data_IF_563888410075
#
_entry.id   IF_563888410075
#
_cell.length_a   1.000
_cell.length_b   1.000
_cell.length_c   1.000
_cell.angle_alpha   90.00
_cell.angle_beta   90.00
_cell.angle_gamma   90.00
#
_symmetry.space_group_name_H-M   'P 1'
#
loop_
_entity.id
_entity.type
_entity.pdbx_description
1 polymer ?
#
# COMPACT_ATOMS: atom_id res chain seq x y z
N UNK A 1 6.65 2.98 -4.79
CA UNK A 1 5.90 3.63 -3.03
C UNK A 1 7.06 3.82 -1.89
N UNK A 2 6.75 5.07 -1.21
CA UNK A 2 8.29 4.60 0.04
C UNK A 2 8.59 3.54 0.73
N UNK A 3 7.54 2.15 1.34
CA UNK A 3 7.96 1.13 1.49
C UNK A 3 9.13 0.59 1.37
N UNK A 4 9.45 0.71 0.16
CA UNK A 4 10.44 0.19 -0.96
C UNK A 4 11.53 0.77 -1.53
N UNK A 5 11.39 2.26 -0.88
CA UNK A 5 12.43 3.21 -1.04
C UNK A 5 13.91 2.58 -0.52
N UNK A 6 14.90 2.92 -1.11
CA UNK A 6 16.47 2.35 -0.64
C UNK A 6 16.92 3.61 0.59
N UNK A 7 16.90 2.95 1.80
CA UNK A 7 17.40 3.77 3.30
C UNK A 7 15.85 4.28 4.00
N UNK A 8 14.79 3.11 3.11
CA UNK A 8 13.50 3.35 3.49
C UNK A 8 13.42 3.49 5.41
N UNK A 9 13.86 2.17 6.34
CA UNK A 9 14.24 1.92 7.73
C UNK A 9 14.50 2.88 8.28
N UNK A 10 16.11 3.47 7.84
CA UNK A 10 17.04 4.52 8.37
C UNK A 10 16.54 5.47 8.51
N UNK A 11 15.56 6.21 7.23
CA UNK A 11 14.74 7.14 7.29
C UNK A 11 13.49 7.86 8.31
N UNK A 12 13.16 6.57 8.51
CA UNK A 12 11.96 6.61 9.41
C UNK A 12 12.27 6.35 10.77
N UNK A 13 13.81 6.01 10.82
CA UNK A 13 14.09 5.31 12.65
C UNK A 13 15.03 6.91 12.93
N UNK A 14 15.36 7.82 12.19
CA UNK A 14 15.86 9.11 12.33
C UNK A 14 15.00 10.03 12.76
N UNK A 15 13.63 9.58 12.28
CA UNK A 15 12.71 10.60 12.19
C UNK A 15 12.20 10.72 13.66
N UNK A 16 11.86 9.07 13.98
CA UNK A 16 11.62 8.33 15.04
C UNK A 16 12.60 8.87 16.18
N UNK A 17 13.48 8.93 16.32
CA UNK A 17 14.23 9.26 17.64
C UNK A 17 14.28 10.76 17.60
N UNK A 18 13.99 11.56 16.91
CA UNK A 18 14.21 13.25 16.82
C UNK A 18 12.66 13.59 17.44
N UNK A 19 11.39 12.54 17.60
CA UNK A 19 10.23 13.11 18.12
C UNK A 19 10.32 13.11 19.59
N UNK A 20 10.00 14.31 19.74
CA UNK A 20 10.17 14.03 21.43
C UNK A 20 9.03 15.02 21.75
N UNK A 21 8.23 14.01 22.80
CA UNK A 21 6.65 14.18 23.36
C UNK A 21 6.40 13.93 25.01
N UNK A 22 5.84 14.94 25.46
CA UNK A 22 6.14 14.95 26.88
C UNK A 22 4.57 14.49 27.92
N UNK A 23 4.30 13.61 28.58
CA UNK A 23 3.15 12.94 28.74
C UNK A 23 2.84 11.51 29.15
N UNK A 24 1.85 11.20 29.10
CA UNK A 24 1.78 9.23 29.45
C UNK A 24 2.08 8.87 28.30
N UNK A 25 2.67 7.25 28.37
CA UNK A 25 3.64 6.75 27.54
C UNK A 25 2.59 6.04 25.93
N UNK A 26 1.13 6.06 26.47
CA UNK A 26 0.27 5.51 25.33
C UNK A 26 0.14 6.94 24.42
N UNK A 27 0.25 8.50 25.12
CA UNK A 27 -0.11 9.22 24.28
C UNK A 27 1.22 9.85 23.70
N UNK A 28 2.32 9.75 24.15
CA UNK A 28 3.53 10.00 23.51
C UNK A 28 3.91 9.34 22.20
N UNK A 29 3.09 7.79 22.55
CA UNK A 29 3.20 6.68 21.16
C UNK A 29 2.43 7.62 19.72
N UNK A 30 0.90 7.37 20.52
CA UNK A 30 0.14 7.90 19.56
C UNK A 30 0.36 9.41 18.79
N UNK A 31 1.41 9.87 19.49
CA UNK A 31 2.00 11.36 18.93
C UNK A 31 3.23 11.42 17.59
N UNK A 32 3.92 10.36 18.43
CA UNK A 32 5.10 9.79 17.40
C UNK A 32 4.23 9.07 16.48
N UNK A 33 3.29 8.11 15.82
CA UNK A 33 2.95 7.97 15.27
C UNK A 33 2.21 8.97 13.94
N UNK A 34 1.08 9.88 14.83
CA UNK A 34 0.84 10.80 14.11
C UNK A 34 1.56 11.74 13.07
N UNK A 35 2.85 12.24 13.80
CA UNK A 35 4.11 12.89 13.21
C UNK A 35 4.54 12.00 12.15
N UNK A 36 4.90 11.02 12.43
CA UNK A 36 5.42 10.00 11.50
C UNK A 36 4.41 9.39 10.08
N UNK A 37 3.35 9.28 10.11
CA UNK A 37 2.62 9.60 8.98
C UNK A 37 2.70 10.79 8.08
N UNK A 38 2.50 12.09 8.94
CA UNK A 38 2.68 13.12 8.25
C UNK A 38 4.19 13.20 7.30
N UNK A 39 5.16 13.10 7.65
CA UNK A 39 6.46 13.26 7.23
C UNK A 39 6.68 12.38 6.45
N UNK A 40 6.11 10.84 6.54
CA UNK A 40 5.80 9.80 5.43
C UNK A 40 4.97 10.37 4.07
N UNK A 41 3.87 11.21 4.40
CA UNK A 41 2.81 11.57 3.44
C UNK A 41 3.70 12.74 2.58
N UNK A 42 4.46 13.49 3.25
CA UNK A 42 5.41 14.40 2.84
C UNK A 42 6.35 13.90 2.02
N UNK A 43 7.14 13.21 2.40
CA UNK A 43 8.30 12.16 1.79
C UNK A 43 8.16 11.37 0.42
N UNK A 44 6.99 10.70 0.84
CA UNK A 44 6.50 10.22 -0.32
C UNK A 44 5.74 11.12 -1.67
N UNK A 45 4.83 12.38 -1.55
CA UNK A 45 5.08 13.61 -2.38
C UNK A 45 6.39 14.02 -3.26
N UNK A 46 7.62 13.89 -2.19
CA UNK A 46 8.58 14.44 -2.95
C UNK A 46 9.43 13.84 -3.92
N UNK A 47 9.64 12.36 -3.01
CA UNK A 47 10.85 11.19 -3.90
C UNK A 47 10.10 10.47 -4.81
N UNK A 48 8.61 10.51 -4.72
CA UNK A 48 7.60 9.67 -5.43
C UNK A 48 6.76 10.13 -6.26
N UNK A 49 6.70 11.69 -5.95
CA UNK A 49 5.66 12.41 -6.72
C UNK A 49 4.31 12.22 -6.40
N UNK A 50 3.10 12.86 -6.90
CA UNK A 50 1.80 12.76 -6.97
C UNK A 50 1.71 11.41 -8.07
N UNK A 51 1.82 10.41 -7.66
CA UNK A 51 1.09 8.93 -8.56
C UNK A 51 0.32 9.54 -9.31
N UNK A 52 -0.82 10.20 -8.71
CA UNK A 52 -1.76 10.60 -8.83
C UNK A 52 -2.28 11.75 -9.82
N UNK A 53 -1.20 12.83 -9.71
CA UNK A 53 -1.17 13.27 -10.98
C UNK A 53 -0.26 13.38 -11.95
N UNK A 54 0.46 12.18 -11.82
CA UNK A 54 0.87 11.43 -12.79
C UNK A 54 0.17 10.67 -13.89
N UNK A 55 -0.70 10.25 -13.18
CA UNK A 55 -2.03 9.54 -13.81
C UNK A 55 -2.76 10.54 -14.54
N UNK A 56 -3.35 11.91 -13.34
CA UNK A 56 -3.75 12.75 -14.02
C UNK A 56 -3.45 13.53 -15.45
N UNK A 57 -2.05 13.27 -15.79
CA UNK A 57 -1.46 13.80 -16.85
C UNK A 57 -1.69 13.28 -18.25
N UNK A 58 -1.63 11.57 -17.74
CA UNK A 58 -1.89 10.83 -18.53
C UNK A 58 -3.06 10.58 -19.05
N UNK A 59 -4.39 10.60 -18.43
CA UNK A 59 -5.44 10.82 -18.56
C UNK A 59 -5.61 12.17 -19.43
N UNK A 60 -5.06 13.16 -19.28
CA UNK A 60 -5.39 14.57 -19.95
C UNK A 60 -4.84 14.43 -21.19
N UNK A 61 -3.67 13.88 -21.44
CA UNK A 61 -3.15 13.16 -22.70
C UNK A 61 -3.53 11.98 -23.53
N UNK A 62 -4.25 11.32 -22.75
CA UNK A 62 -5.02 10.17 -23.68
C UNK A 62 -6.52 10.70 -24.06
N UNK A 63 -6.75 11.87 -23.13
CA UNK A 63 -8.25 12.43 -23.41
C UNK A 63 -7.99 13.42 -24.56
N UNK A 64 -6.68 14.02 -25.10
CA UNK A 64 -6.47 14.71 -26.01
C UNK A 64 -7.09 14.23 -27.09
N UNK A 65 -6.00 13.08 -27.25
CA UNK A 65 -5.87 12.07 -28.48
C UNK A 65 -7.62 11.61 -28.97
N UNK A 66 -8.52 11.48 -27.87
CA UNK A 66 -9.25 10.72 -28.25
C UNK A 66 -10.58 11.80 -28.35
N UNK A 67 -10.39 13.37 -28.20
CA UNK A 67 -11.00 14.59 -28.88
C UNK A 67 -10.59 14.43 -30.10
N UNK A 68 -8.93 14.49 -30.64
CA UNK A 68 -8.90 14.74 -32.16
C UNK A 68 -9.16 13.78 -32.86
N UNK A 69 -9.39 12.12 -32.25
CA UNK A 69 -9.78 11.20 -33.08
C UNK A 69 -11.19 11.36 -33.14
N UNK A 70 -11.94 12.08 -32.71
CA UNK A 70 -13.58 12.24 -32.96
C UNK A 70 -13.54 12.96 -34.39
N UNK A 71 -12.58 14.06 -34.56
CA UNK A 71 -12.08 15.36 -35.17
C UNK A 71 -11.44 15.03 -36.89
N UNK A 72 -10.64 14.28 -36.32
CA UNK A 72 -9.32 13.47 -37.48
C UNK A 72 -9.31 11.96 -37.71
N UNK A 73 -9.22 11.36 -38.43
CA UNK A 73 -8.58 9.88 -38.28
C UNK A 73 -7.14 10.03 -37.48
N UNK A 74 -6.56 9.49 -36.62
CA UNK A 74 -5.16 9.38 -36.12
C UNK A 74 -3.79 8.92 -37.13
N UNK A 75 -2.82 9.96 -37.26
CA UNK A 75 -1.98 9.25 -37.73
C UNK A 75 -1.29 7.49 -37.00
N UNK A 76 -0.08 7.21 -37.89
CA UNK A 76 0.01 6.10 -37.30
C UNK A 76 1.07 5.64 -36.01
N UNK A 77 1.58 7.35 -35.91
CA UNK A 77 2.38 7.56 -34.98
C UNK A 77 1.00 8.12 -33.65
N UNK A 78 0.71 8.46 -33.64
CA UNK A 78 -0.53 8.96 -32.63
C UNK A 78 -0.85 7.88 -32.11
N UNK A 79 -1.78 6.99 -33.11
CA UNK A 79 -2.24 5.26 -32.47
C UNK A 79 -0.68 4.50 -31.70
N UNK A 80 0.45 4.22 -31.75
CA UNK A 80 1.22 4.28 -31.12
C UNK A 80 1.27 5.20 -29.90
N UNK A 81 1.34 6.06 -30.07
CA UNK A 81 1.54 6.97 -28.80
C UNK A 81 0.38 6.97 -27.75
N UNK A 82 -0.69 6.18 -28.29
CA UNK A 82 -2.10 6.43 -27.55
C UNK A 82 -2.16 4.62 -26.89
N UNK A 83 -1.44 4.09 -27.88
CA UNK A 83 -1.07 2.38 -27.01
C UNK A 83 0.15 2.59 -26.13
N UNK A 84 0.94 3.16 -26.01
CA UNK A 84 2.41 3.68 -25.24
C UNK A 84 1.71 4.32 -23.81
N UNK A 85 0.76 5.61 -24.37
CA UNK A 85 0.20 5.91 -22.73
C UNK A 85 -0.52 5.08 -22.10
N UNK A 86 -1.38 4.11 -22.90
CA UNK A 86 -2.91 3.33 -22.01
C UNK A 86 -1.50 1.63 -21.64
N UNK A 87 -0.85 1.81 -22.07
CA UNK A 87 0.53 1.13 -21.47
C UNK A 87 1.15 1.31 -20.24
N UNK A 88 1.13 2.58 -20.34
CA UNK A 88 1.62 3.31 -18.90
C UNK A 88 1.05 3.75 -17.62
N UNK A 89 -0.25 3.92 -18.69
CA UNK A 89 -1.49 4.16 -17.17
C UNK A 89 -1.88 2.98 -16.98
N UNK A 90 -2.07 1.46 -17.24
CA UNK A 90 -2.08 0.25 -17.05
C UNK A 90 -0.84 -0.18 -15.75
N UNK A 91 -0.30 0.09 -16.22
CA UNK A 91 1.13 -0.41 -15.44
C UNK A 91 1.07 0.57 -14.14
N UNK A 92 1.31 1.83 -14.13
CA UNK A 92 0.81 2.22 -12.78
C UNK A 92 -0.47 1.60 -11.87
N UNK A 93 -1.42 1.36 -12.85
CA UNK A 93 -2.59 0.53 -12.37
C UNK A 93 -2.06 -0.54 -11.15
N UNK A 94 -1.06 -1.05 -12.35
CA UNK A 94 -1.25 -2.60 -11.71
C UNK A 94 -0.34 -2.90 -10.59
N UNK A 95 1.17 -1.50 -10.74
CA UNK A 95 1.88 -1.56 -9.24
C UNK A 95 1.29 -1.19 -8.51
N UNK A 96 -0.08 -0.08 -8.45
CA UNK A 96 -0.23 0.28 -7.50
C UNK A 96 -1.65 -0.98 -6.74
N UNK A 97 -2.18 -1.23 -8.06
CA UNK A 97 -2.89 -2.92 -7.04
C UNK A 97 -1.88 -3.67 -6.67
N UNK A 98 -0.85 -4.36 -6.99
CA UNK A 98 0.18 -4.65 -6.58
C UNK A 98 1.16 -4.76 -4.88
N UNK A 99 1.06 -2.82 -5.26
CA UNK A 99 1.22 -2.75 -3.59
C UNK A 99 0.36 -2.66 -2.39
N UNK A 100 -0.72 -2.47 -2.98
CA UNK A 100 -1.89 -2.53 -1.91
C UNK A 100 -2.07 -3.77 -1.72
N UNK A 101 -2.18 -4.79 -2.33
CA UNK A 101 -1.82 -6.07 -1.99
C UNK A 101 -1.00 -6.41 -1.08
N UNK A 102 0.76 -5.89 -1.60
CA UNK A 102 1.90 -6.29 -0.36
C UNK A 102 1.53 -5.49 0.29
N UNK A 103 1.19 -4.38 0.64
CA UNK A 103 1.21 -4.14 1.98
C UNK A 103 0.21 -4.62 3.00
N UNK A 104 -0.40 -5.54 2.28
CA UNK A 104 -2.13 -6.09 3.28
C UNK A 104 -2.91 -5.19 3.41
N UNK A 105 -2.97 -4.58 2.75
CA UNK A 105 -4.19 -2.81 2.93
C UNK A 105 -5.34 -3.79 1.66
N UNK A 106 -5.16 -4.30 1.35
CA UNK A 106 -7.01 -5.28 1.41
C UNK A 106 -8.15 -5.19 2.63
N UNK A 107 -7.69 -4.87 3.67
CA UNK A 107 -8.22 -5.11 4.79
C UNK A 107 -8.90 -3.87 5.60
N UNK A 108 -8.04 -2.53 5.37
CA UNK A 108 -8.29 -1.66 6.11
C UNK A 108 -9.98 -1.37 6.07
N UNK A 109 -10.88 -1.27 5.13
CA UNK A 109 -11.90 -0.90 4.77
C UNK A 109 -13.05 -2.03 5.98
N UNK A 110 -12.35 -3.04 5.93
CA UNK A 110 -13.30 -4.18 7.16
C UNK A 110 -12.73 -4.67 8.18
N UNK A 111 -11.65 -3.90 8.39
CA UNK A 111 -10.78 -3.72 10.09
C UNK A 111 -11.81 -2.76 10.74
N UNK A 112 -12.18 -1.98 10.39
CA UNK A 112 -12.87 -1.08 11.33
C UNK A 112 -14.13 -1.74 11.76
N UNK A 113 -14.87 -2.53 11.52
CA UNK A 113 -15.96 -3.15 11.58
C UNK A 113 -15.30 -4.79 12.05
N UNK A 114 -14.94 -4.66 13.20
CA UNK A 114 -14.86 -5.76 14.24
C UNK A 114 -15.78 -6.88 14.00
N UNK A 115 -15.91 -7.69 12.21
CA UNK A 115 -16.94 -8.30 12.24
C UNK A 115 -16.81 -9.91 12.69
N UNK A 116 -18.18 -10.74 12.80
CA UNK A 116 -17.92 -12.09 13.45
C UNK A 116 -17.28 -13.04 12.60
N UNK A 117 -17.14 -12.18 10.93
CA UNK A 117 -16.69 -13.10 10.37
C UNK A 117 -14.88 -13.75 10.71
N UNK A 118 -13.96 -12.02 10.67
CA UNK A 118 -12.70 -12.39 11.41
C UNK A 118 -12.64 -13.20 12.74
N UNK A 119 -13.22 -12.83 13.38
CA UNK A 119 -13.58 -13.56 14.75
C UNK A 119 -13.71 -14.95 14.26
N UNK A 120 -14.65 -15.59 13.38
CA UNK A 120 -15.07 -17.06 12.84
C UNK A 120 -13.67 -17.44 12.02
N UNK A 121 -13.09 -16.73 11.23
CA UNK A 121 -11.68 -16.79 10.69
C UNK A 121 -10.37 -17.34 11.28
N UNK A 122 -9.81 -16.38 12.46
CA UNK A 122 -9.38 -16.10 13.53
C UNK A 122 -9.33 -17.35 14.11
N UNK A 123 -10.52 -18.05 15.19
CA UNK A 123 -10.90 -19.23 15.25
C UNK A 123 -10.55 -20.35 14.75
N UNK A 124 -10.78 -20.19 13.65
CA UNK A 124 -11.03 -21.69 12.66
C UNK A 124 -9.40 -21.42 12.23
N UNK A 125 -7.96 -20.55 12.05
CA UNK A 125 -7.02 -20.81 12.14
C UNK A 125 -6.28 -20.92 13.20
N UNK A 126 -7.09 -20.69 14.66
CA UNK A 126 -6.49 -21.23 15.62
C UNK A 126 -6.72 -22.92 15.96
N UNK A 127 -8.15 -23.65 15.76
CA UNK A 127 -8.07 -24.46 15.67
C UNK A 127 -6.99 -25.50 14.81
N UNK A 128 -6.95 -25.07 13.45
CA UNK A 128 -6.28 -25.54 12.87
C UNK A 128 -4.64 -25.97 12.67
N UNK A 129 -4.18 -24.75 13.55
CA UNK A 129 -3.10 -24.51 14.11
C UNK A 129 -2.98 -24.86 15.71
N UNK A 130 -3.57 -25.32 16.14
CA UNK A 130 -3.38 -26.36 17.68
C UNK A 130 -3.07 -27.54 17.60
N UNK A 131 -2.40 -27.88 18.02
CA UNK A 131 -1.50 -29.15 18.11
C UNK A 131 -1.68 -29.59 19.58
N UNK A 132 -2.35 -30.81 19.52
CA UNK A 132 -2.83 -31.13 20.46
C UNK A 132 -2.51 -32.19 21.40
N UNK A 133 -1.17 -32.56 20.58
CA UNK A 133 -0.81 -33.28 21.26
C UNK A 133 1.42 -33.44 20.40
N UNK A 134 1.92 -33.25 20.73
CA UNK A 134 3.39 -33.08 20.46
C UNK A 134 4.17 -34.91 21.23
N UNK A 135 4.66 -35.57 19.86
CA UNK A 135 4.89 -36.98 20.46
C UNK A 135 6.63 -36.28 20.33
N UNK A 136 7.10 -36.66 21.71
CA UNK A 136 8.64 -36.34 22.29
C UNK A 136 9.45 -37.42 22.33
N UNK A 137 10.33 -38.00 21.38
CA UNK A 137 10.56 -39.77 21.79
C UNK A 137 10.44 -40.91 22.29
N UNK A 138 8.82 -40.61 21.66
CA UNK A 138 7.98 -42.29 21.95
C UNK A 138 6.89 -41.79 22.28
N UNK A 139 6.77 -41.04 23.57
CA UNK A 139 5.96 -40.68 24.70
C UNK A 139 5.03 -39.44 23.74
N UNK A 140 3.51 -39.34 23.84
CA UNK A 140 2.54 -38.74 23.10
C UNK A 140 2.83 -37.73 24.81
N UNK A 141 3.22 -36.53 24.56
CA UNK A 141 2.70 -35.73 25.66
C UNK A 141 1.88 -34.23 24.59
N UNK A 142 0.87 -34.45 25.47
CA UNK A 142 -0.80 -33.74 25.30
C UNK A 142 -0.29 -32.27 26.33
N UNK A 143 -0.57 -31.00 25.61
CA UNK A 143 -0.33 -29.97 25.89
C UNK A 143 -1.27 -29.58 26.92
#
# INVERSE_FOLDING_TARGET
MWLKAEGFLDKVKSWWENYHFQGAPSYIFAKKLTTLKLDLKKWNKIDFGNVTAKKQQLWIKLNALYVQEETQPLTDEEKLEKASLRFELKNTLLEEISWRQNSRVLYLKEWDSNTSFFHRMANSNRRYNYIENLMFVGVLTSN
#
